data_IF_965454068460
#
_entry.id   IF_965454068460
#
_cell.length_a   1.000
_cell.length_b   1.000
_cell.length_c   1.000
_cell.angle_alpha   90.00
_cell.angle_beta   90.00
_cell.angle_gamma   90.00
#
_symmetry.space_group_name_H-M   'P 1'
#
loop_
_entity.id
_entity.type
_entity.pdbx_description
1 polymer ?
#
# COMPACT_ATOMS: atom_id res chain seq x y z
N UNK A 1 -17.29 5.67 45.75
CA UNK A 1 -17.26 6.29 44.59
C UNK A 1 -15.93 5.98 43.47
N UNK A 2 -15.59 5.03 42.68
CA UNK A 2 -14.20 4.89 41.59
C UNK A 2 -15.04 4.29 40.64
N UNK A 3 -14.96 5.74 39.97
CA UNK A 3 -15.79 6.19 38.77
C UNK A 3 -15.13 4.95 37.17
N UNK A 4 -14.80 4.13 37.33
CA UNK A 4 -13.92 3.82 36.37
C UNK A 4 -14.19 2.50 35.79
N UNK A 5 -15.48 2.37 35.21
CA UNK A 5 -16.05 1.63 34.37
C UNK A 5 -15.43 0.97 33.30
N UNK A 6 -15.77 -0.85 33.53
CA UNK A 6 -14.71 -0.91 31.76
C UNK A 6 -15.17 -0.07 30.57
N UNK A 7 -14.60 0.35 29.46
CA UNK A 7 -14.83 0.45 28.29
C UNK A 7 -15.64 -0.48 27.74
N UNK A 8 -16.94 0.15 26.78
CA UNK A 8 -17.61 -0.72 26.21
C UNK A 8 -16.70 -1.46 25.43
N UNK A 9 -15.68 -1.42 24.43
CA UNK A 9 -14.33 -2.53 23.54
C UNK A 9 -14.29 -3.42 24.36
N UNK A 10 -13.46 -3.22 25.66
CA UNK A 10 -12.91 -3.93 26.66
C UNK A 10 -14.51 -4.82 26.44
N UNK A 11 -15.10 -5.08 26.98
CA UNK A 11 -16.24 -6.11 27.66
C UNK A 11 -16.55 -6.67 25.99
N UNK A 12 -16.66 -5.94 25.34
CA UNK A 12 -16.61 -6.74 23.71
C UNK A 12 -15.74 -7.69 23.36
N UNK A 13 -14.42 -7.51 23.16
CA UNK A 13 -13.19 -8.18 22.89
C UNK A 13 -12.72 -9.00 23.95
N UNK A 14 -13.17 -8.71 25.13
CA UNK A 14 -12.88 -10.31 26.13
C UNK A 14 -14.54 -11.36 25.63
N UNK A 15 -15.49 -10.59 25.26
CA UNK A 15 -16.82 -11.47 24.66
C UNK A 15 -16.19 -12.72 23.44
N UNK A 16 -15.73 -11.42 22.56
CA UNK A 16 -15.38 -11.78 21.01
C UNK A 16 -14.00 -12.91 20.68
N UNK A 17 -13.22 -12.44 21.58
CA UNK A 17 -11.76 -13.42 21.45
C UNK A 17 -11.22 -13.67 22.86
N UNK A 18 -12.55 -14.45 23.08
CA UNK A 18 -12.02 -15.52 24.85
C UNK A 18 -10.65 -15.13 25.22
N UNK A 19 -10.59 -13.71 25.58
CA UNK A 19 -9.30 -12.95 26.17
C UNK A 19 -9.27 -13.21 27.47
N UNK A 20 -8.70 -14.21 28.56
CA UNK A 20 -8.93 -14.47 29.94
C UNK A 20 -8.13 -13.15 30.55
N UNK A 21 -8.19 -12.44 30.73
CA UNK A 21 -7.46 -11.12 31.12
C UNK A 21 -7.99 -10.65 32.64
N UNK A 22 -7.02 -11.53 33.65
CA UNK A 22 -7.28 -11.53 34.88
C UNK A 22 -7.87 -9.99 35.84
N UNK A 23 -7.68 -8.86 35.07
CA UNK A 23 -8.32 -7.81 35.51
C UNK A 23 -9.61 -7.33 35.28
N UNK A 24 -9.96 -7.84 33.75
CA UNK A 24 -11.39 -7.62 33.30
C UNK A 24 -12.34 -8.83 34.36
N UNK A 25 -12.32 -9.77 34.39
CA UNK A 25 -12.59 -10.81 35.37
C UNK A 25 -12.66 -10.51 37.21
N UNK A 26 -11.78 -9.76 37.34
CA UNK A 26 -12.33 -9.36 38.61
C UNK A 26 -12.89 -8.00 38.36
N UNK A 27 -12.84 -7.37 37.95
CA UNK A 27 -14.02 -6.09 37.70
C UNK A 27 -15.52 -6.81 37.79
N UNK A 28 -15.11 -7.70 37.12
CA UNK A 28 -16.84 -7.80 36.19
C UNK A 28 -17.07 -8.21 37.60
N UNK A 29 -16.43 -9.03 38.74
CA UNK A 29 -17.39 -10.20 39.72
C UNK A 29 -17.94 -8.89 40.82
N UNK A 30 -17.36 -7.17 40.87
CA UNK A 30 -17.45 -6.11 41.31
C UNK A 30 -18.28 -5.57 41.13
N UNK A 31 -18.48 -5.47 39.77
CA UNK A 31 -19.39 -3.95 39.39
C UNK A 31 -20.08 -4.79 39.04
N UNK A 32 -21.34 -4.48 39.02
CA UNK A 32 -22.89 -4.95 38.83
C UNK A 32 -23.35 -3.99 37.56
N UNK A 33 -23.05 -2.88 37.08
CA UNK A 33 -23.32 -1.59 35.70
C UNK A 33 -22.44 -3.08 34.78
N UNK A 34 -21.29 -3.07 34.89
CA UNK A 34 -20.76 -3.87 33.50
C UNK A 34 -20.54 -5.02 33.26
N UNK A 35 -21.47 -6.00 34.58
CA UNK A 35 -21.89 -7.05 34.44
C UNK A 35 -23.09 -7.29 33.52
N UNK A 36 -23.90 -6.16 33.78
CA UNK A 36 -25.34 -5.98 33.44
C UNK A 36 -25.22 -5.99 32.14
N UNK A 37 -24.14 -4.96 31.60
CA UNK A 37 -23.76 -5.20 30.29
C UNK A 37 -23.29 -5.86 29.39
N UNK A 38 -22.12 -6.78 29.81
CA UNK A 38 -21.72 -8.00 29.62
C UNK A 38 -22.78 -8.77 29.34
N UNK A 39 -23.85 -8.90 29.73
CA UNK A 39 -25.15 -10.23 29.46
C UNK A 39 -25.72 -9.52 28.45
N UNK A 40 -26.20 -8.04 28.11
CA UNK A 40 -26.31 -7.70 27.00
C UNK A 40 -25.82 -7.85 25.87
N UNK A 41 -24.71 -7.99 25.82
CA UNK A 41 -23.35 -8.33 24.65
C UNK A 41 -23.85 -9.48 24.46
N UNK A 42 -23.58 -10.36 25.33
CA UNK A 42 -23.72 -11.86 24.79
C UNK A 42 -24.86 -12.42 24.18
N UNK A 43 -25.94 -11.58 25.01
CA UNK A 43 -27.70 -11.96 24.21
C UNK A 43 -27.63 -11.63 23.08
N UNK A 44 -26.93 -10.32 22.74
CA UNK A 44 -27.04 -9.81 20.88
C UNK A 44 -26.30 -10.72 20.19
N UNK A 45 -25.20 -10.98 20.95
CA UNK A 45 -24.31 -12.02 19.86
C UNK A 45 -24.84 -13.21 19.76
N UNK A 46 -25.29 -13.89 20.58
CA UNK A 46 -26.00 -14.80 20.41
C UNK A 46 -27.43 -14.86 19.37
N UNK A 47 -28.21 -14.17 19.55
CA UNK A 47 -29.46 -13.35 18.50
C UNK A 47 -28.50 -13.11 17.36
N UNK A 48 -27.10 -12.56 16.78
CA UNK A 48 -26.68 -12.30 15.73
C UNK A 48 -26.23 -13.85 15.54
N UNK A 49 -25.50 -14.53 15.80
CA UNK A 49 -25.06 -15.80 15.44
C UNK A 49 -26.43 -16.94 15.07
N UNK A 50 -27.35 -16.53 15.60
CA UNK A 50 -28.58 -17.26 15.42
C UNK A 50 -29.67 -17.10 14.19
N UNK A 51 -28.60 -15.97 13.60
CA UNK A 51 -29.23 -15.24 12.57
C UNK A 51 -28.87 -16.44 11.31
N UNK A 52 -29.22 -17.28 10.89
CA UNK A 52 -28.34 -17.94 9.21
C UNK A 52 -28.24 -17.30 8.33
N UNK A 53 -26.69 -17.03 8.34
CA UNK A 53 -25.92 -16.37 6.69
C UNK A 53 -26.82 -16.99 5.80
N UNK A 54 -27.44 -15.44 5.56
CA UNK A 54 -28.14 -15.15 4.28
C UNK A 54 -26.97 -16.08 3.21
N UNK A 55 -27.79 -16.92 2.78
CA UNK A 55 -27.07 -18.42 1.79
C UNK A 55 -26.60 -16.63 0.13
N UNK A 56 -25.73 -16.87 0.08
CA UNK A 56 -25.10 -16.43 -0.81
C UNK A 56 -25.05 -16.94 -1.85
N UNK A 57 -25.55 -16.84 -3.28
CA UNK A 57 -26.26 -17.81 -4.17
C UNK A 57 -24.66 -17.49 -5.42
N UNK A 58 -23.53 -16.69 -4.77
CA UNK A 58 -22.52 -16.78 -5.68
C UNK A 58 -21.31 -17.91 -4.84
N UNK A 59 -20.48 -18.11 -5.07
CA UNK A 59 -19.18 -18.52 -4.78
C UNK A 59 -18.25 -17.62 -4.04
N UNK A 60 -17.98 -16.97 -3.21
CA UNK A 60 -16.96 -15.65 -2.45
C UNK A 60 -16.00 -16.27 -2.87
N UNK A 61 -15.58 -17.27 -2.58
CA UNK A 61 -14.16 -17.77 -2.55
C UNK A 61 -13.39 -17.61 -4.09
N UNK A 62 -14.40 -17.56 -5.16
CA UNK A 62 -14.13 -18.02 -6.46
C UNK A 62 -14.08 -16.25 -6.92
N UNK A 63 -14.77 -15.23 -6.63
CA UNK A 63 -14.29 -14.21 -6.76
C UNK A 63 -13.42 -13.52 -6.43
N UNK A 64 -13.40 -13.93 -5.12
CA UNK A 64 -12.22 -13.47 -4.19
C UNK A 64 -10.61 -14.01 -4.67
N UNK A 65 -10.66 -14.82 -5.34
CA UNK A 65 -9.63 -15.62 -5.89
C UNK A 65 -9.41 -14.77 -7.02
N UNK A 66 -10.07 -15.10 -8.01
CA UNK A 66 -10.08 -14.22 -9.52
C UNK A 66 -10.19 -12.95 -8.80
N UNK A 67 -10.00 -11.72 -7.99
CA UNK A 67 -9.52 -10.41 -7.48
C UNK A 67 -7.85 -10.93 -7.49
N UNK A 68 -7.66 -11.55 -6.96
CA UNK A 68 -6.12 -11.88 -6.09
C UNK A 68 -5.11 -12.22 -7.13
N UNK A 69 -5.48 -13.17 -7.75
CA UNK A 69 -4.84 -13.65 -9.82
C UNK A 69 -4.86 -12.36 -10.61
N UNK A 70 -6.15 -11.61 -10.63
CA UNK A 70 -5.96 -10.51 -11.34
C UNK A 70 -4.93 -9.23 -10.97
N UNK A 71 -4.23 -9.27 -9.69
CA UNK A 71 -3.54 -8.11 -8.93
C UNK A 71 -2.13 -8.70 -9.27
N UNK A 72 -1.80 -9.97 -10.42
CA UNK A 72 -0.15 -10.02 -10.48
C UNK A 72 -0.19 -8.50 -11.46
N UNK A 73 1.16 -7.83 -11.19
CA UNK A 73 1.99 -6.84 -11.47
C UNK A 73 1.97 -7.43 -12.88
N UNK A 74 1.40 -6.77 -13.97
CA UNK A 74 1.81 -6.72 -15.71
C UNK A 74 3.49 -6.16 -16.06
N UNK A 75 4.38 -7.17 -15.80
CA UNK A 75 5.73 -6.72 -16.07
C UNK A 75 6.03 -6.46 -17.22
N UNK A 76 5.36 -6.02 -17.69
CA UNK A 76 6.09 -5.87 -19.08
C UNK A 76 6.26 -4.51 -19.53
N UNK A 77 5.87 -3.38 -18.29
CA UNK A 77 6.26 -1.58 -19.05
C UNK A 77 7.70 -1.27 -18.63
N UNK A 78 8.22 -2.19 -17.81
CA UNK A 78 9.49 -1.53 -17.06
C UNK A 78 10.66 -1.92 -17.72
N UNK A 79 10.45 -2.53 -18.60
CA UNK A 79 11.65 -3.00 -19.36
C UNK A 79 12.26 -2.06 -20.61
N UNK A 80 10.69 -1.83 -21.65
CA UNK A 80 10.89 -0.72 -22.05
C UNK A 80 12.00 0.75 -21.78
N UNK A 81 11.60 1.33 -20.26
CA UNK A 81 12.01 1.92 -19.81
C UNK A 81 13.77 1.95 -19.00
N UNK A 82 13.73 0.88 -19.07
CA UNK A 82 15.61 0.13 -18.59
C UNK A 82 15.82 0.35 -20.46
N UNK A 83 15.25 -0.43 -20.99
CA UNK A 83 16.00 -0.44 -22.44
C UNK A 83 16.08 1.01 -22.97
N UNK A 84 15.28 1.93 -22.95
CA UNK A 84 15.79 3.44 -23.53
C UNK A 84 16.42 4.14 -22.41
N UNK A 85 16.50 3.56 -21.27
CA UNK A 85 17.72 4.47 -20.60
C UNK A 85 19.34 3.96 -20.59
N UNK A 86 19.36 2.67 -20.57
CA UNK A 86 20.32 1.60 -21.17
C UNK A 86 20.80 2.37 -22.75
N UNK A 87 20.10 2.61 -23.55
CA UNK A 87 20.72 3.27 -25.03
C UNK A 87 20.45 4.45 -24.85
N UNK A 88 20.17 5.67 -23.63
CA UNK A 88 20.49 7.09 -23.30
C UNK A 88 22.12 7.04 -23.06
N UNK A 89 21.91 6.38 -21.48
CA UNK A 89 23.76 5.76 -21.23
C UNK A 89 24.18 5.86 -22.71
N UNK A 90 24.30 4.64 -23.38
CA UNK A 90 25.17 4.30 -24.07
C UNK A 90 25.33 5.29 -25.00
N UNK A 91 24.25 5.74 -25.56
CA UNK A 91 24.39 6.78 -26.94
C UNK A 91 25.17 8.17 -26.06
N UNK A 92 25.09 8.94 -24.53
CA UNK A 92 25.75 9.90 -24.25
C UNK A 92 27.19 9.31 -24.18
N UNK A 93 27.73 8.14 -23.81
CA UNK A 93 29.05 7.93 -23.78
C UNK A 93 30.06 7.65 -24.91
N UNK A 94 29.13 7.71 -26.18
CA UNK A 94 29.60 7.44 -27.11
C UNK A 94 29.77 8.95 -27.77
N UNK A 95 28.48 9.62 -27.65
CA UNK A 95 28.75 11.20 -27.80
C UNK A 95 30.11 11.80 -27.34
N UNK A 96 30.45 11.41 -26.17
CA UNK A 96 31.15 12.25 -25.32
C UNK A 96 32.74 11.74 -25.79
N UNK A 97 32.88 10.86 -25.92
CA UNK A 97 34.29 10.05 -26.25
C UNK A 97 34.96 10.51 -27.40
N UNK A 98 34.90 11.60 -28.19
CA UNK A 98 35.84 12.67 -29.22
C UNK A 98 35.72 13.71 -28.41
N UNK A 99 35.32 14.41 -27.43
CA UNK A 99 35.46 15.33 -26.60
C UNK A 99 36.22 15.11 -25.69
N UNK A 100 36.66 13.69 -24.81
CA UNK A 100 37.40 14.06 -23.35
C UNK A 100 38.95 13.77 -23.63
N UNK A 101 39.55 13.82 -24.87
CA UNK A 101 41.12 14.20 -25.12
C UNK A 101 41.24 15.80 -25.00
N UNK A 102 40.30 16.59 -25.57
CA UNK A 102 40.16 18.07 -25.78
C UNK A 102 39.61 18.70 -24.22
N UNK A 103 38.89 17.69 -23.68
CA UNK A 103 38.25 18.30 -22.25
C UNK A 103 39.43 18.24 -21.39
N UNK A 104 40.37 17.35 -21.23
CA UNK A 104 41.43 17.45 -20.52
C UNK A 104 42.72 18.64 -20.31
N UNK A 105 42.58 19.11 -21.97
CA UNK A 105 43.16 20.23 -22.37
C UNK A 105 42.30 22.09 -22.39
N UNK A 106 41.13 21.69 -22.84
CA UNK A 106 40.58 23.12 -21.92
C UNK A 106 39.22 22.75 -21.31
N UNK A 107 39.20 22.91 -20.05
CA UNK A 107 38.23 22.62 -18.84
C UNK A 107 37.05 23.73 -19.08
N UNK A 108 37.42 25.19 -19.72
CA UNK A 108 35.49 25.31 -19.52
C UNK A 108 34.76 25.46 -21.27
N UNK A 109 35.64 24.52 -22.07
CA UNK A 109 34.81 24.25 -23.42
C UNK A 109 34.15 23.00 -23.67
N UNK A 110 34.39 22.05 -22.30
CA UNK A 110 33.77 20.57 -22.16
C UNK A 110 32.17 20.96 -21.60
N UNK A 111 32.52 21.73 -20.41
CA UNK A 111 30.88 21.86 -18.99
C UNK A 111 30.14 22.09 -20.29
N UNK A 112 29.80 22.53 -20.94
CA UNK A 112 28.24 22.86 -22.04
C UNK A 112 27.67 21.82 -22.67
N UNK A 113 28.75 20.93 -23.23
CA UNK A 113 28.22 20.18 -23.75
C UNK A 113 27.43 18.98 -22.61
N UNK A 114 27.88 18.50 -21.85
CA UNK A 114 28.15 17.70 -20.42
C UNK A 114 26.81 18.07 -19.83
N UNK A 115 26.75 19.21 -19.53
CA UNK A 115 25.47 20.04 -18.76
C UNK A 115 24.48 20.02 -20.09
N UNK A 116 24.43 20.26 -21.14
CA UNK A 116 23.38 19.99 -22.24
C UNK A 116 22.86 18.59 -22.34
N UNK A 117 23.67 17.43 -22.18
CA UNK A 117 23.23 16.19 -22.18
C UNK A 117 22.94 15.30 -21.16
N UNK A 118 23.19 15.83 -19.79
CA UNK A 118 22.32 15.99 -18.36
C UNK A 118 21.16 16.39 -18.49
N UNK A 119 21.07 17.58 -18.92
CA UNK A 119 19.94 18.40 -18.85
C UNK A 119 18.44 17.52 -19.34
N UNK A 120 19.02 17.21 -20.71
CA UNK A 120 18.22 16.15 -21.86
C UNK A 120 17.66 15.44 -21.05
N UNK A 121 18.71 14.12 -20.70
CA UNK A 121 18.14 13.18 -19.84
C UNK A 121 17.79 12.73 -18.70
N UNK A 122 17.58 13.87 -17.79
CA UNK A 122 16.51 14.33 -16.73
C UNK A 122 15.23 14.72 -17.31
N UNK A 123 15.22 15.56 -18.24
CA UNK A 123 14.20 15.87 -18.72
C UNK A 123 13.47 14.54 -18.64
N UNK A 124 13.55 14.22 -19.67
CA UNK A 124 13.44 12.23 -20.64
C UNK A 124 13.05 12.17 -19.41
N UNK A 125 13.63 11.60 -18.54
CA UNK A 125 13.77 10.64 -17.36
C UNK A 125 12.08 11.70 -16.51
N UNK A 126 11.92 12.73 -15.79
CA UNK A 126 11.26 13.12 -15.53
C UNK A 126 9.46 13.22 -16.20
N UNK A 127 9.87 13.56 -17.71
CA UNK A 127 8.73 12.88 -18.84
C UNK A 127 8.11 11.64 -18.99
N UNK A 128 9.27 10.86 -18.39
CA UNK A 128 8.80 9.02 -18.40
C UNK A 128 7.85 8.93 -17.27
N UNK A 129 8.69 9.52 -16.14
CA UNK A 129 7.55 9.46 -14.54
C UNK A 129 6.70 9.90 -14.69
N UNK A 130 6.64 11.20 -14.90
CA UNK A 130 5.12 11.57 -15.56
C UNK A 130 4.21 10.80 -15.98
N UNK A 131 4.58 10.43 -17.10
CA UNK A 131 3.65 9.51 -17.81
C UNK A 131 2.87 8.51 -16.99
N UNK A 132 4.32 7.32 -16.86
CA UNK A 132 3.93 6.44 -15.92
C UNK A 132 2.73 6.80 -14.39
N UNK A 133 3.44 7.97 -13.70
CA UNK A 133 2.35 7.84 -12.19
C UNK A 133 1.02 8.54 -13.30
N UNK A 134 0.87 9.51 -14.33
CA UNK A 134 -0.51 9.87 -14.59
C UNK A 134 -1.36 8.26 -15.01
N UNK A 135 -0.91 7.19 -15.91
CA UNK A 135 -1.66 6.01 -16.19
C UNK A 135 -1.85 5.26 -15.04
N UNK A 136 -0.57 5.26 -14.13
CA UNK A 136 -1.36 4.15 -12.58
C UNK A 136 -2.56 5.43 -11.65
N UNK A 137 -2.72 7.16 -11.87
CA UNK A 137 -3.73 7.20 -11.76
C UNK A 137 -5.48 7.21 -12.73
N UNK A 138 -5.34 6.87 -13.54
CA UNK A 138 -6.10 6.16 -14.60
C UNK A 138 -6.96 5.03 -14.41
N UNK A 139 -5.79 4.37 -14.09
CA UNK A 139 -6.15 2.98 -13.62
C UNK A 139 -6.66 2.81 -12.11
N UNK A 140 -6.52 3.62 -11.46
CA UNK A 140 -6.78 3.75 -10.08
C UNK A 140 -8.61 4.66 -10.24
N UNK A 141 -8.99 5.02 -11.07
CA UNK A 141 -10.16 5.53 -11.53
C UNK A 141 -11.51 4.83 -12.45
N UNK A 142 -10.67 4.01 -13.24
CA UNK A 142 -11.49 2.86 -14.37
C UNK A 142 -11.89 1.39 -13.90
N UNK A 143 -10.66 1.08 -12.45
CA UNK A 143 -11.26 0.27 -11.76
C UNK A 143 -12.44 -0.02 -10.52
#
# INVERSE_FOLDING_TARGET
MSNNHLSDEAIQSFLLEDSCEEVITSHLAVCADCKAKMYAYKELTFYIKKLEPETVPFNVSEIAMQKIWASEPKRSEEFGLIALLAFLIMGSFVLCYPWIKPAFRNWNTSITPFAFVTAVSISIYILADLYRQYKKKITMIFD
#
